data_IF_234098917447
#
_entry.id   IF_234098917447
#
_cell.length_a   1.000
_cell.length_b   1.000
_cell.length_c   1.000
_cell.angle_alpha   90.00
_cell.angle_beta   90.00
_cell.angle_gamma   90.00
#
_symmetry.space_group_name_H-M   'P 1'
#
loop_
_entity.id
_entity.type
_entity.pdbx_description
1 polymer ?
#
# COMPACT_ATOMS: atom_id res chain seq x y z
N UNK A 1 28.88 -3.53 14.46
CA UNK A 1 28.24 -3.36 13.13
C UNK A 1 26.52 -3.85 13.47
N UNK A 2 25.78 -2.94 12.92
CA UNK A 2 24.38 -2.96 13.11
C UNK A 2 23.62 -3.42 11.77
N UNK A 3 22.30 -3.86 11.62
CA UNK A 3 21.90 -3.89 10.32
C UNK A 3 20.66 -2.92 9.99
N UNK A 4 20.72 -2.18 9.22
CA UNK A 4 19.51 -1.40 9.06
C UNK A 4 18.56 -1.24 8.06
N UNK A 5 17.41 -1.48 8.05
CA UNK A 5 16.91 -2.10 6.94
C UNK A 5 15.60 -1.46 7.28
N UNK A 6 14.34 -1.00 6.12
CA UNK A 6 13.27 -0.31 6.15
C UNK A 6 12.41 -1.11 5.82
N UNK A 7 10.86 -1.04 6.39
CA UNK A 7 9.69 -1.88 6.28
C UNK A 7 9.71 -3.42 5.48
N UNK A 8 10.39 -3.99 7.16
CA UNK A 8 10.61 -5.36 6.60
C UNK A 8 9.01 -5.65 6.38
N UNK A 9 8.65 -6.59 5.45
CA UNK A 9 7.57 -7.57 5.44
C UNK A 9 6.73 -7.85 7.00
N UNK A 10 7.62 -8.30 7.72
CA UNK A 10 7.10 -8.87 9.34
C UNK A 10 8.24 -8.46 10.22
N UNK A 11 7.75 -7.93 11.01
CA UNK A 11 8.75 -7.08 11.91
C UNK A 11 9.28 -8.54 12.60
N UNK A 12 9.29 -9.42 12.91
CA UNK A 12 9.42 -10.80 13.72
C UNK A 12 10.79 -11.39 12.94
N UNK A 13 11.37 -11.06 11.51
CA UNK A 13 12.08 -11.25 10.84
C UNK A 13 13.60 -10.63 11.35
N UNK A 14 13.48 -9.20 12.22
CA UNK A 14 14.33 -9.16 13.65
C UNK A 14 14.79 -10.18 14.15
N UNK A 15 14.35 -10.85 14.69
CA UNK A 15 13.90 -12.02 15.57
C UNK A 15 15.15 -13.27 15.11
N UNK A 16 15.66 -13.13 13.41
CA UNK A 16 16.44 -13.88 12.80
C UNK A 16 18.14 -13.45 12.69
N UNK A 17 18.21 -12.44 13.20
CA UNK A 17 19.55 -11.83 12.97
C UNK A 17 20.40 -11.76 14.25
N UNK A 18 21.75 -12.47 14.26
CA UNK A 18 22.62 -12.41 15.41
C UNK A 18 22.46 -10.95 15.95
N UNK A 19 22.59 -9.97 14.78
CA UNK A 19 23.78 -8.62 14.89
C UNK A 19 22.01 -7.39 15.19
N UNK A 20 22.30 -6.35 16.07
CA UNK A 20 21.31 -5.83 16.07
C UNK A 20 20.87 -4.99 15.19
N UNK A 21 19.16 -4.58 14.85
CA UNK A 21 18.71 -3.97 13.98
C UNK A 21 18.14 -2.89 14.07
N UNK A 22 18.10 -1.84 13.18
CA UNK A 22 17.23 -0.47 13.23
C UNK A 22 16.56 -0.85 12.03
N UNK A 23 15.23 -1.18 12.31
CA UNK A 23 13.96 -1.18 11.20
C UNK A 23 13.33 0.37 11.48
N UNK A 24 13.44 0.67 10.19
CA UNK A 24 12.92 1.78 10.11
C UNK A 24 11.55 2.19 9.31
N UNK A 25 10.65 2.87 9.07
CA UNK A 25 9.89 3.26 8.55
C UNK A 25 9.85 4.17 7.40
N UNK A 26 9.10 3.66 6.25
CA UNK A 26 8.88 4.67 5.23
C UNK A 26 7.73 5.76 5.11
N UNK A 27 7.53 6.06 6.50
CA UNK A 27 6.25 6.63 6.78
C UNK A 27 6.85 7.68 7.10
N UNK A 28 8.48 7.88 7.42
CA UNK A 28 8.80 9.11 7.92
C UNK A 28 9.28 9.88 6.53
N UNK A 29 9.40 9.11 5.11
CA UNK A 29 9.48 9.66 3.85
C UNK A 29 8.08 10.24 3.00
N UNK A 30 6.92 8.93 3.31
CA UNK A 30 5.55 8.77 2.41
C UNK A 30 5.15 10.23 3.36
N UNK A 31 4.87 10.39 4.62
CA UNK A 31 4.05 11.04 5.15
C UNK A 31 3.97 12.73 4.74
N UNK A 32 5.54 13.19 4.59
CA UNK A 32 5.96 13.98 4.14
C UNK A 32 5.50 14.41 2.79
N UNK A 33 6.45 13.96 2.20
CA UNK A 33 5.64 13.52 0.54
C UNK A 33 4.11 13.68 0.22
N UNK A 34 3.62 12.68 0.88
CA UNK A 34 1.90 12.76 0.98
C UNK A 34 1.34 14.23 0.92
N UNK A 35 1.93 14.73 2.11
CA UNK A 35 1.98 16.24 2.34
C UNK A 35 1.54 17.17 1.58
N UNK A 36 3.03 16.96 1.00
CA UNK A 36 3.56 18.25 -0.59
C UNK A 36 2.53 17.77 -1.44
N UNK A 37 1.61 17.01 -1.89
CA UNK A 37 0.66 17.02 -3.08
C UNK A 37 -0.51 17.66 -2.69
N UNK A 38 -0.64 18.03 -1.45
CA UNK A 38 -2.03 18.86 -1.41
C UNK A 38 -3.18 18.71 -1.75
N UNK A 39 -3.01 16.68 -1.64
CA UNK A 39 -4.64 15.94 -2.10
C UNK A 39 -5.42 16.52 -1.50
N UNK A 40 -6.61 16.89 -2.07
CA UNK A 40 -8.14 16.87 -1.27
C UNK A 40 -8.94 15.69 -1.30
N UNK A 41 -9.86 15.62 -0.06
CA UNK A 41 -10.77 14.65 -0.06
C UNK A 41 -9.36 13.20 0.13
N UNK A 42 -8.56 13.42 0.77
CA UNK A 42 -7.79 12.46 0.62
C UNK A 42 -8.34 11.25 1.56
N UNK A 43 -7.70 10.10 0.75
CA UNK A 43 -8.37 8.50 2.07
C UNK A 43 -7.26 7.62 1.37
N UNK A 44 -6.66 6.68 2.92
CA UNK A 44 -5.38 5.86 2.56
C UNK A 44 -6.29 4.80 2.69
N UNK A 45 -5.34 3.28 1.32
CA UNK A 45 -6.54 2.56 1.48
C UNK A 45 -5.03 1.69 1.65
N UNK A 46 -5.65 0.55 2.02
CA UNK A 46 -5.18 -0.92 2.25
C UNK A 46 -5.32 -1.71 0.47
N UNK A 47 -4.32 -2.68 0.49
CA UNK A 47 -4.53 -3.69 -1.14
C UNK A 47 -5.27 -4.64 -0.49
N UNK A 48 -4.93 -5.37 0.70
CA UNK A 48 -5.40 -5.99 1.57
C UNK A 48 -5.65 -5.82 2.94
N UNK A 49 -5.98 -7.31 3.75
CA UNK A 49 -6.00 -6.89 5.22
C UNK A 49 -4.74 -7.18 5.90
N UNK A 50 -3.74 -7.71 5.42
CA UNK A 50 -2.37 -7.63 5.58
C UNK A 50 -1.31 -6.26 6.12
N UNK A 51 -2.12 -5.47 4.88
CA UNK A 51 -1.53 -3.85 5.01
C UNK A 51 -2.46 -2.99 5.77
N UNK A 52 -3.41 -3.84 6.56
CA UNK A 52 -4.63 -2.94 7.36
C UNK A 52 -3.76 -1.98 8.31
N UNK A 53 -2.49 -2.41 8.98
CA UNK A 53 -2.31 -1.49 10.40
C UNK A 53 -1.70 -0.59 10.16
N UNK A 54 -0.81 -0.80 8.72
CA UNK A 54 0.50 0.32 8.07
C UNK A 54 -0.71 1.23 7.27
N UNK A 55 -1.87 0.64 6.70
CA UNK A 55 -2.93 1.89 6.43
C UNK A 55 -3.39 2.82 7.36
N UNK A 56 -3.99 2.29 8.85
CA UNK A 56 -4.32 3.12 9.35
C UNK A 56 -3.47 3.54 10.39
N UNK A 57 -2.17 3.62 10.45
CA UNK A 57 -1.24 4.49 10.93
C UNK A 57 -0.73 5.36 10.36
N UNK A 58 -1.12 5.36 8.39
CA UNK A 58 -0.70 6.84 7.72
C UNK A 58 -2.03 7.52 7.87
N UNK A 59 -3.17 6.77 8.24
CA UNK A 59 -4.51 7.80 8.07
C UNK A 59 -4.08 8.48 9.07
N UNK A 60 -3.80 8.31 10.57
CA UNK A 60 -3.63 9.18 11.29
C UNK A 60 -2.46 10.12 11.46
N UNK A 61 -1.49 9.84 10.68
CA UNK A 61 -0.56 11.13 10.63
C UNK A 61 -0.86 11.98 9.38
N UNK A 62 -1.78 11.44 8.62
CA UNK A 62 -2.75 12.47 7.53
C UNK A 62 -4.06 12.97 7.79
N UNK A 63 -4.28 12.69 8.66
CA UNK A 63 -5.76 12.91 9.21
C UNK A 63 -6.40 12.72 8.17
N UNK A 64 -6.75 11.72 7.92
CA UNK A 64 -7.41 10.74 5.91
C UNK A 64 -8.48 9.81 6.72
N UNK A 65 -9.32 9.79 5.84
CA UNK A 65 -9.81 8.24 6.06
C UNK A 65 -9.57 6.98 5.99
N UNK A 66 -9.69 5.71 6.65
CA UNK A 66 -8.99 4.61 6.22
C UNK A 66 -9.90 3.81 5.30
N UNK A 67 -9.85 3.10 4.03
CA UNK A 67 -10.33 2.10 3.63
C UNK A 67 -9.35 1.03 3.27
N UNK A 68 -10.29 -0.44 3.76
CA UNK A 68 -9.40 -2.00 3.20
C UNK A 68 -10.23 -2.39 1.92
N UNK A 69 -9.03 -2.76 1.07
CA UNK A 69 -9.43 -4.31 0.33
C UNK A 69 -9.44 -5.78 1.11
N UNK A 70 -10.58 -6.06 0.80
CA UNK A 70 -10.71 -7.47 1.48
C UNK A 70 -10.97 -8.45 -0.08
N UNK A 71 -9.55 -9.33 -0.04
CA UNK A 71 -9.64 -10.05 -1.31
C UNK A 71 -9.60 -11.54 -0.39
N UNK A 72 -10.39 -12.07 -1.54
CA UNK A 72 -10.87 -14.18 -1.36
C UNK A 72 -10.14 -14.47 -2.48
N UNK A 73 -9.11 -15.64 -2.32
CA UNK A 73 -8.05 -16.14 -3.21
C UNK A 73 -8.93 -18.22 -3.30
N UNK A 74 -8.87 -18.18 -4.57
CA UNK A 74 -9.61 -19.84 -4.85
C UNK A 74 -7.88 -20.59 -4.56
N UNK A 75 -8.10 -21.98 -4.87
CA UNK A 75 -7.16 -22.54 -5.05
C UNK A 75 -5.96 -22.74 -6.38
N UNK A 76 -4.61 -22.14 -5.98
CA UNK A 76 -3.44 -21.48 -7.10
C UNK A 76 -3.44 -20.44 -7.01
N UNK A 77 -3.85 -19.40 -5.79
CA UNK A 77 -3.46 -17.64 -5.39
C UNK A 77 -3.91 -17.04 -6.42
N UNK A 78 -4.93 -17.59 -7.06
CA UNK A 78 -5.96 -16.72 -8.45
C UNK A 78 -7.20 -15.48 -7.49
N UNK A 79 -6.83 -14.64 -7.45
CA UNK A 79 -7.96 -13.64 -6.51
C UNK A 79 -9.42 -14.08 -7.44
N UNK A 80 -9.98 -14.28 -6.59
CA UNK A 80 -11.68 -14.74 -6.91
C UNK A 80 -12.72 -13.77 -6.94
N UNK A 81 -12.04 -12.74 -5.49
CA UNK A 81 -12.82 -11.83 -5.67
C UNK A 81 -12.32 -10.29 -4.27
N UNK A 82 -12.85 -9.17 -4.61
CA UNK A 82 -12.06 -8.45 -3.87
C UNK A 82 -13.76 -7.31 -3.85
N UNK A 83 -13.32 -7.27 -2.56
CA UNK A 83 -14.59 -6.17 -1.82
C UNK A 83 -13.51 -5.01 -1.17
N UNK A 84 -14.34 -3.89 -1.40
CA UNK A 84 -13.81 -2.86 -0.75
C UNK A 84 -14.46 -2.52 0.82
N UNK A 85 -14.36 -2.10 1.99
CA UNK A 85 -14.51 -1.54 3.17
C UNK A 85 -14.53 -0.60 3.15
N UNK A 86 -15.21 -0.07 3.25
CA UNK A 86 -15.21 1.57 3.24
C UNK A 86 -15.75 2.61 2.12
N UNK A 87 -15.58 3.27 2.08
CA UNK A 87 -15.98 4.42 0.80
C UNK A 87 -14.99 5.26 0.21
N UNK A 88 -14.89 5.17 -0.95
CA UNK A 88 -13.87 6.14 -2.34
C UNK A 88 -15.22 6.85 -2.72
N UNK A 89 -16.24 7.41 -2.89
CA UNK A 89 -16.71 7.93 -3.37
C UNK A 89 -16.46 9.50 -3.65
N UNK A 90 -16.09 10.22 -5.02
CA UNK A 90 -15.43 11.18 -4.80
C UNK A 90 -14.01 11.79 -4.19
N UNK A 91 -13.67 10.71 -3.60
CA UNK A 91 -12.16 10.54 -2.81
C UNK A 91 -10.94 10.30 -3.85
N UNK A 92 -10.17 10.79 -3.59
CA UNK A 92 -8.88 10.70 -3.96
C UNK A 92 -7.65 9.70 -2.89
N UNK A 93 -7.55 9.05 -3.36
CA UNK A 93 -6.87 7.53 -2.85
C UNK A 93 -5.40 7.18 -2.71
N UNK A 94 -4.71 7.09 -1.76
CA UNK A 94 -3.61 6.36 -1.67
C UNK A 94 -3.53 5.17 -1.32
N UNK A 95 -3.20 3.88 -2.25
CA UNK A 95 -2.96 2.71 -1.72
C UNK A 95 -1.31 2.56 -1.01
N UNK A 96 -1.12 2.27 0.16
CA UNK A 96 -0.03 1.70 0.44
C UNK A 96 0.56 0.81 0.64
N UNK A 97 1.28 0.20 0.22
CA UNK A 97 2.16 -1.50 0.31
C UNK A 97 3.47 -1.31 0.66
N UNK A 98 4.22 -2.26 1.30
CA UNK A 98 5.34 -2.56 1.53
C UNK A 98 6.24 -2.79 0.47
N UNK A 99 5.67 -3.72 -0.69
CA UNK A 99 5.83 -4.30 -1.29
C UNK A 99 5.24 -4.63 -2.81
N UNK A 100 5.70 -4.78 -3.92
CA UNK A 100 4.91 -4.52 -5.34
C UNK A 100 5.95 -5.71 -5.98
N UNK A 101 5.63 -6.87 -6.53
CA UNK A 101 5.99 -8.01 -7.03
C UNK A 101 5.61 -7.69 -8.80
N UNK A 102 4.14 -9.08 -8.42
CA UNK A 102 3.37 -8.94 -9.79
C UNK A 102 2.55 -7.83 -10.07
N UNK A 103 2.25 -6.88 -9.16
CA UNK A 103 1.19 -5.72 -8.95
C UNK A 103 -0.42 -6.23 -8.80
N UNK A 104 -0.22 -7.11 -8.75
CA UNK A 104 -1.62 -8.42 -9.70
C UNK A 104 -2.82 -7.23 -8.65
N UNK A 105 -2.51 -7.35 -7.23
CA UNK A 105 -3.39 -7.03 -6.55
C UNK A 105 -3.89 -5.52 -6.31
N UNK A 106 -2.80 -4.94 -6.06
CA UNK A 106 -2.43 -3.50 -6.28
C UNK A 106 -3.20 -2.95 -7.68
N UNK A 107 -3.19 -3.77 -8.88
CA UNK A 107 -4.18 -2.85 -9.79
C UNK A 107 -5.51 -3.29 -9.78
N UNK A 108 -5.78 -4.86 -9.39
CA UNK A 108 -7.22 -4.96 -8.76
C UNK A 108 -7.84 -4.10 -8.18
N UNK A 109 -6.99 -3.86 -6.48
CA UNK A 109 -7.36 -3.03 -5.99
C UNK A 109 -7.83 -1.19 -6.25
N UNK A 110 -6.63 -0.69 -7.46
CA UNK A 110 -7.20 0.17 -7.83
C UNK A 110 -8.13 0.21 -9.14
N UNK A 111 -8.25 -0.44 -9.60
CA UNK A 111 -9.84 -0.37 -10.78
C UNK A 111 -11.20 -0.76 -9.44
N UNK A 112 -10.63 -1.39 -8.63
CA UNK A 112 -11.75 -1.82 -7.56
C UNK A 112 -12.64 -0.25 -7.44
N UNK A 113 -11.53 0.54 -6.71
CA UNK A 113 -11.54 1.56 -6.34
C UNK A 113 -12.18 3.02 -7.22
N UNK A 114 -11.68 3.09 -8.34
CA UNK A 114 -12.26 3.68 -9.55
C UNK A 114 -13.39 3.01 -9.96
N UNK A 115 -14.38 2.10 -10.19
CA UNK A 115 -15.36 1.13 -9.86
C UNK A 115 -16.35 1.64 -8.87
N UNK A 116 -15.87 2.24 -7.74
CA UNK A 116 -17.08 2.50 -6.63
C UNK A 116 -16.28 3.72 -6.62
N UNK A 117 -16.03 4.93 -7.45
CA UNK A 117 -16.41 6.39 -7.91
C UNK A 117 -15.12 6.54 -7.14
N UNK A 118 -13.77 6.40 -6.64
CA UNK A 118 -12.74 7.16 -6.52
C UNK A 118 -12.59 8.33 -7.64
N UNK A 119 -12.04 9.39 -7.13
CA UNK A 119 -11.47 10.03 -8.43
C UNK A 119 -10.13 9.94 -8.68
N UNK A 120 -9.40 9.61 -8.05
CA UNK A 120 -8.16 8.94 -8.50
C UNK A 120 -7.51 7.86 -7.17
N UNK A 121 -6.47 7.01 -7.94
CA UNK A 121 -5.61 6.39 -7.37
C UNK A 121 -4.61 6.28 -7.77
N UNK A 122 -3.61 6.62 -6.29
CA UNK A 122 -2.33 6.64 -6.26
C UNK A 122 -1.72 5.66 -5.56
N UNK A 123 -0.35 4.39 -6.12
CA UNK A 123 -0.19 3.75 -5.19
C UNK A 123 1.17 4.28 -5.01
N UNK A 124 1.60 3.95 -3.36
CA UNK A 124 3.46 3.98 -2.86
C UNK A 124 4.03 2.58 -2.26
N UNK A 125 4.81 2.38 -2.71
CA UNK A 125 5.30 1.28 -1.69
C UNK A 125 6.69 0.68 -1.49
N UNK A 126 7.08 0.42 -0.67
CA UNK A 126 8.66 0.99 -0.25
C UNK A 126 10.11 -0.12 -1.11
N UNK A 127 9.05 -0.71 -1.33
CA UNK A 127 10.15 -2.34 -2.23
C UNK A 127 9.13 -2.70 -3.45
N UNK A 128 9.76 -1.70 -4.13
CA UNK A 128 9.60 -2.84 -5.74
C UNK A 128 10.19 -3.55 -6.37
N UNK A 129 9.59 -4.66 -6.53
CA UNK A 129 10.19 -5.85 -6.87
C UNK A 129 9.80 -6.68 -8.09
N UNK A 130 9.69 -5.46 -9.54
CA UNK A 130 8.94 -6.09 -10.50
C UNK A 130 9.79 -7.21 -11.09
N UNK A 131 9.15 -7.99 -11.62
CA UNK A 131 9.78 -9.17 -12.53
C UNK A 131 9.96 -8.15 -14.04
N UNK A 132 10.57 -9.24 -14.48
CA UNK A 132 10.52 -8.69 -16.19
C UNK A 132 9.61 -8.18 -17.27
N UNK A 133 8.88 -8.96 -16.71
CA UNK A 133 7.39 -8.87 -17.41
C UNK A 133 5.95 -8.30 -16.38
N UNK A 134 5.97 -7.67 -15.44
CA UNK A 134 5.59 -6.91 -14.95
C UNK A 134 5.36 -5.43 -15.65
N UNK A 135 4.20 -5.05 -16.46
CA UNK A 135 3.69 -4.03 -17.32
C UNK A 135 2.69 -3.42 -15.89
N UNK A 136 3.33 -2.41 -15.50
CA UNK A 136 2.34 -0.95 -14.38
C UNK A 136 1.69 -0.67 -15.73
N UNK A 137 0.29 -0.63 -15.78
CA UNK A 137 -0.53 0.50 -16.47
C UNK A 137 -1.05 1.15 -15.29
N UNK A 138 -1.05 1.56 -14.96
CA UNK A 138 -1.37 2.39 -13.55
C UNK A 138 -1.34 3.94 -14.03
N UNK A 139 -2.43 4.68 -13.44
CA UNK A 139 -2.87 5.75 -14.45
C UNK A 139 -1.48 6.40 -13.66
N UNK A 140 -0.95 6.50 -12.28
CA UNK A 140 0.16 6.94 -11.60
C UNK A 140 0.76 5.74 -11.14
N UNK A 141 1.66 5.10 -10.84
CA UNK A 141 2.54 4.90 -9.88
C UNK A 141 3.78 5.34 -9.59
N UNK A 142 4.21 5.81 -8.19
CA UNK A 142 4.97 6.52 -7.90
C UNK A 142 6.05 5.13 -7.01
N UNK A 143 6.72 4.93 -7.43
CA UNK A 143 7.75 4.45 -6.88
C UNK A 143 8.83 5.21 -6.28
N UNK A 144 8.93 5.45 -5.13
CA UNK A 144 10.13 6.19 -4.13
C UNK A 144 10.98 5.06 -3.51
#
# INVERSE_FOLDING_TARGET
MCIRDRDLHADQIQGFFEKPVDHLYASSIFVPYIKSLNINNLTIASPDMGGSKRAYAYSKFLDADVVICYKQRSKGNVITHMELIGDVTGKNVILIDDMVDTAGTLTKAADLMIDKGAESVIAICTHALPVSYTHLTLPTILLV
#
